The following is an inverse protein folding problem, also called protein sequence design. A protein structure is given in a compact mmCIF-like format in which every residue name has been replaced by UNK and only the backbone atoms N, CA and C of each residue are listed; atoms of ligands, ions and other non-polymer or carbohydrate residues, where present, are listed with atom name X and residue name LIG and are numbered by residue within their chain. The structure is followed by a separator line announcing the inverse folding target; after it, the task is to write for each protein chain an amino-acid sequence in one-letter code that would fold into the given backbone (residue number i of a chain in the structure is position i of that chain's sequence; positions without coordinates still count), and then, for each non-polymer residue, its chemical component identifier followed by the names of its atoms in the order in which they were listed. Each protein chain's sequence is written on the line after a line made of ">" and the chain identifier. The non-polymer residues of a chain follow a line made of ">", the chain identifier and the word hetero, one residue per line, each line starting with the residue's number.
data_IF_692081482244
#
_entry.id   IF_692081482244
#
_cell.length_a   1.000
_cell.length_b   1.000
_cell.length_c   1.000
_cell.angle_alpha   90.00
_cell.angle_beta   90.00
_cell.angle_gamma   90.00
#
_symmetry.space_group_name_H-M   'P 1'
#
loop_
_entity.id
_entity.type
_entity.pdbx_description
1 polymer ?
#
# COMPACT_ATOMS: atom_id res chain seq x y z
N UNK A 1 3.45 24.37 5.18
CA UNK A 1 2.54 23.35 5.32
C UNK A 1 2.72 22.53 6.29
N UNK A 2 1.59 22.33 7.37
CA UNK A 2 2.09 21.77 8.62
C UNK A 2 2.38 20.25 8.67
N UNK A 3 2.68 20.40 9.92
CA UNK A 3 3.54 18.60 10.03
C UNK A 3 2.47 17.84 10.66
N UNK A 4 1.40 18.10 10.85
CA UNK A 4 0.46 17.26 11.40
C UNK A 4 -0.08 16.38 9.69
N UNK A 5 0.33 16.84 8.62
CA UNK A 5 0.17 16.24 6.92
C UNK A 5 1.35 14.57 7.06
N UNK A 6 2.26 14.82 7.73
CA UNK A 6 3.10 13.72 7.83
C UNK A 6 3.14 12.79 8.77
N UNK A 7 2.44 13.29 9.56
CA UNK A 7 1.86 11.84 10.60
C UNK A 7 0.88 10.61 10.27
N UNK A 8 -0.34 11.50 9.44
CA UNK A 8 -1.32 10.72 8.85
C UNK A 8 -0.73 10.04 7.65
N UNK A 9 0.26 10.35 6.74
CA UNK A 9 0.86 9.43 5.93
C UNK A 9 1.84 8.49 6.33
N UNK A 10 1.84 8.31 7.90
CA UNK A 10 2.76 7.18 8.44
C UNK A 10 1.95 5.91 8.82
N UNK A 11 0.63 6.39 7.97
CA UNK A 11 -0.68 5.12 8.36
C UNK A 11 -0.63 4.28 7.33
N UNK A 12 -1.24 3.06 7.46
CA UNK A 12 -1.46 2.10 6.39
C UNK A 12 -2.70 2.82 5.29
N UNK A 13 -3.01 3.52 6.23
CA UNK A 13 -4.59 4.42 5.50
C UNK A 13 -3.98 5.28 4.68
N UNK A 14 -3.24 6.20 4.91
CA UNK A 14 -2.25 7.21 4.10
C UNK A 14 -1.24 6.41 2.65
N UNK A 15 -0.90 5.44 3.26
CA UNK A 15 0.05 4.75 2.05
C UNK A 15 -0.94 3.97 1.06
N UNK A 16 -2.14 3.54 1.48
CA UNK A 16 -3.58 3.03 0.43
C UNK A 16 -3.58 4.28 -0.44
N UNK A 17 -4.15 5.45 0.47
CA UNK A 17 -4.87 6.92 -0.58
C UNK A 17 -3.47 6.61 -1.30
N UNK A 18 -2.45 7.46 -1.22
CA UNK A 18 -1.03 7.70 -2.12
C UNK A 18 -1.11 6.69 -2.93
N UNK A 19 -1.28 5.33 -3.03
CA UNK A 19 -0.87 4.03 -3.88
C UNK A 19 -1.90 4.15 -4.65
N UNK A 20 -3.21 4.54 -4.22
CA UNK A 20 -4.52 4.49 -5.23
C UNK A 20 -4.37 5.80 -6.24
N UNK A 21 -4.12 7.28 -5.78
CA UNK A 21 -4.05 8.16 -6.56
C UNK A 21 -2.80 8.35 -7.07
N UNK A 22 -1.59 7.76 -6.96
CA UNK A 22 -0.94 6.93 -8.08
C UNK A 22 -0.82 6.20 -8.69
N UNK A 23 -1.83 5.11 -8.93
CA UNK A 23 -2.38 4.27 -9.93
C UNK A 23 -3.38 4.73 -10.76
N UNK A 24 -3.99 6.01 -10.27
CA UNK A 24 -5.21 6.29 -10.85
C UNK A 24 -6.43 4.98 -10.72
N UNK A 25 -6.62 4.73 -9.17
CA UNK A 25 -7.40 3.70 -8.93
C UNK A 25 -8.82 4.79 -8.86
N UNK A 26 -9.79 4.05 -9.38
CA UNK A 26 -11.42 4.59 -8.96
C UNK A 26 -11.99 4.19 -8.04
N UNK A 27 -12.62 4.72 -7.35
CA UNK A 27 -13.41 4.59 -6.12
C UNK A 27 -14.43 3.12 -6.61
N UNK A 28 -14.70 3.00 -7.78
CA UNK A 28 -15.24 1.78 -7.92
C UNK A 28 -14.87 1.03 -8.55
N UNK A 29 -13.41 0.71 -8.99
CA UNK A 29 -12.63 -0.28 -9.46
C UNK A 29 -12.02 -1.38 -8.18
N UNK A 30 -11.54 -0.30 -6.91
CA UNK A 30 -11.24 -0.74 -6.24
C UNK A 30 -12.40 -0.96 -5.21
N UNK A 31 -13.51 -0.78 -5.28
CA UNK A 31 -14.97 -1.98 -4.18
C UNK A 31 -15.24 -3.09 -5.06
N UNK A 32 -14.95 -2.89 -6.44
CA UNK A 32 -15.24 -4.25 -7.24
C UNK A 32 -14.09 -4.73 -7.16
N UNK A 33 -12.64 -4.67 -7.15
CA UNK A 33 -11.62 -5.61 -7.01
C UNK A 33 -11.38 -6.26 -5.14
N UNK A 34 -11.74 -5.20 -4.49
CA UNK A 34 -11.88 -5.54 -2.77
C UNK A 34 -13.25 -6.57 -2.91
N UNK A 35 -13.79 -6.85 -3.70
CA UNK A 35 -15.48 -7.12 -3.14
C UNK A 35 -16.43 -6.13 -1.82
N UNK A 36 -16.24 -5.19 -2.01
CA UNK A 36 -16.34 -4.42 -1.46
C UNK A 36 -17.81 -3.46 -1.71
N UNK A 37 -18.59 -2.71 -0.79
CA UNK A 37 -19.66 -1.99 -1.50
C UNK A 37 -19.22 -0.54 -1.67
N UNK A 38 -19.45 -0.22 -2.41
CA UNK A 38 -19.28 1.20 -3.20
C UNK A 38 -19.21 2.46 -1.90
N UNK A 39 -20.52 2.00 -1.01
CA UNK A 39 -20.29 2.93 0.17
C UNK A 39 -18.91 2.77 1.30
N UNK A 40 -18.52 1.71 1.09
CA UNK A 40 -17.15 1.00 2.00
C UNK A 40 -16.13 1.65 1.55
N UNK A 41 -16.06 1.52 0.52
CA UNK A 41 -14.64 1.91 -1.03
C UNK A 41 -14.48 3.63 -0.50
N UNK A 42 -15.92 3.84 -0.68
CA UNK A 42 -15.89 5.79 -0.64
C UNK A 42 -14.94 5.55 0.95
N UNK A 43 -15.15 5.06 1.77
CA UNK A 43 -15.56 4.95 3.28
C UNK A 43 -13.82 4.71 3.84
N UNK A 44 -13.13 3.81 2.88
CA UNK A 44 -12.01 3.43 3.24
C UNK A 44 -11.25 4.67 2.21
N UNK A 45 -11.28 5.35 1.35
CA UNK A 45 -9.99 5.80 0.57
C UNK A 45 -10.60 7.62 0.86
N UNK A 46 -11.65 7.74 1.34
CA UNK A 46 -11.89 9.18 1.28
C UNK A 46 -12.75 9.53 2.53
N UNK A 47 -13.25 8.76 2.92
CA UNK A 47 -14.30 8.64 4.54
C UNK A 47 -13.16 8.44 5.78
N UNK A 48 -14.59 8.32 6.41
CA UNK A 48 -13.22 7.86 8.19
C UNK A 48 -13.03 6.95 8.69
N UNK A 49 -13.07 5.71 7.43
CA UNK A 49 -13.24 4.26 7.96
C UNK A 49 -11.55 4.16 8.51
N UNK A 50 -11.15 2.77 9.40
CA UNK A 50 -9.78 2.37 9.39
C UNK A 50 -9.84 2.10 8.25
N UNK A 51 -8.53 1.60 7.74
CA UNK A 51 -8.05 0.53 6.64
C UNK A 51 -7.48 -0.57 7.83
N UNK A 52 -8.20 -1.55 7.76
CA UNK A 52 -7.76 -2.97 9.04
C UNK A 52 -6.61 -3.75 8.46
N UNK A 53 -6.37 -4.92 9.14
CA UNK A 53 -5.52 -6.23 8.45
C UNK A 53 -6.36 -6.64 8.02
N UNK A 54 -7.30 -6.75 8.44
CA UNK A 54 -8.37 -7.91 7.25
C UNK A 54 -8.38 -6.93 5.95
N UNK A 55 -8.73 -5.93 5.87
CA UNK A 55 -8.12 -5.10 4.34
C UNK A 55 -7.19 -5.30 3.68
N UNK A 56 -6.39 -5.11 4.44
CA UNK A 56 -4.64 -5.23 3.89
C UNK A 56 -4.92 -6.73 3.36
N UNK A 57 -5.02 -8.04 3.91
CA UNK A 57 -5.32 -8.67 3.90
C UNK A 57 -5.68 -9.07 2.46
N UNK A 58 -6.75 -8.76 2.22
CA UNK A 58 -8.08 -8.58 1.12
C UNK A 58 -6.99 -8.38 0.05
N UNK A 59 -6.34 -6.74 -0.14
CA UNK A 59 -5.71 -6.31 -0.90
C UNK A 59 -4.76 -6.67 -1.54
N UNK A 60 -4.38 -7.21 -0.48
CA UNK A 60 -2.84 -8.14 -0.99
C UNK A 60 -3.37 -9.13 -1.77
N UNK A 61 -4.45 -9.57 -1.75
CA UNK A 61 -5.15 -10.98 -2.63
C UNK A 61 -5.33 -10.39 -3.88
N UNK A 62 -6.34 -9.34 -4.06
CA UNK A 62 -6.80 -8.85 -5.11
C UNK A 62 -6.10 -8.22 -5.93
N UNK A 63 -4.76 -7.17 -5.20
CA UNK A 63 -3.95 -6.39 -6.33
C UNK A 63 -2.36 -7.32 -6.24
N UNK A 64 -2.15 -7.92 -5.36
CA UNK A 64 -0.94 -8.71 -5.64
C UNK A 64 -0.25 -8.51 -4.53
N UNK A 65 1.10 -9.03 -4.01
CA UNK A 65 2.62 -8.68 -3.25
C UNK A 65 3.05 -7.44 -3.62
N UNK A 66 3.16 -7.46 -4.82
CA UNK A 66 4.15 -6.26 -5.09
C UNK A 66 3.17 -5.06 -5.08
N UNK A 67 1.58 -4.49 -5.17
CA UNK A 67 1.17 -3.45 -4.41
C UNK A 67 1.05 -3.61 -3.34
N UNK A 68 1.29 -4.54 -2.38
CA UNK A 68 1.42 -4.45 -0.50
C UNK A 68 2.54 -3.71 -0.63
N UNK A 69 3.65 -4.11 -1.39
CA UNK A 69 4.60 -3.71 -0.56
C UNK A 69 4.61 -2.44 -1.37
N UNK A 70 4.57 -1.99 -2.17
CA UNK A 70 4.48 -0.46 -2.54
C UNK A 70 3.36 0.35 -1.72
N UNK A 71 2.50 -0.03 -1.26
CA UNK A 71 1.93 0.47 -0.08
C UNK A 71 2.39 0.51 1.59
N UNK A 72 3.08 -0.42 1.44
CA UNK A 72 3.72 -0.39 2.89
C UNK A 72 4.94 0.53 2.83
N UNK A 73 5.90 0.46 1.86
CA UNK A 73 6.58 1.33 1.82
C UNK A 73 6.26 2.98 1.60
N UNK A 74 4.97 3.28 0.67
CA UNK A 74 4.41 4.31 1.45
C UNK A 74 4.22 4.98 2.54
N UNK A 75 3.17 3.49 3.40
CA UNK A 75 3.23 4.07 4.82
C UNK A 75 4.33 4.05 5.67
N UNK A 76 5.28 4.55 4.82
CA UNK A 76 6.79 4.85 5.85
C UNK A 76 6.86 3.52 6.96
N UNK A 77 6.56 1.79 6.48
CA UNK A 77 7.38 0.87 7.07
C UNK A 77 8.72 1.14 6.54
N UNK A 78 9.60 1.69 7.36
CA UNK A 78 11.19 1.89 7.00
C UNK A 78 11.57 0.17 7.11
N UNK A 79 12.14 -0.35 6.49
CA UNK A 79 13.33 -1.44 6.26
C UNK A 79 13.67 -2.43 7.46
N UNK A 80 13.04 -1.92 8.78
CA UNK A 80 14.08 -2.66 9.86
C UNK A 80 12.82 -3.74 10.56
N UNK A 81 12.07 -3.79 10.24
CA UNK A 81 10.53 -4.90 10.31
C UNK A 81 10.87 -6.39 9.24
N UNK A 82 11.55 -5.81 8.03
CA UNK A 82 12.10 -7.09 6.64
C UNK A 82 12.68 -8.19 7.40
N UNK A 83 13.67 -7.60 8.38
CA UNK A 83 14.70 -8.65 9.18
C UNK A 83 13.81 -9.80 9.76
N UNK A 84 12.70 -9.88 9.76
CA UNK A 84 12.25 -11.25 10.58
C UNK A 84 11.77 -12.03 9.87
N UNK A 85 11.59 -11.82 8.61
CA UNK A 85 11.22 -12.69 7.49
C UNK A 85 12.76 -13.95 7.51
N UNK A 86 12.67 -15.25 7.83
CA UNK A 86 13.77 -15.88 7.64
C UNK A 86 13.91 -16.03 6.04
N UNK A 87 15.37 -16.04 5.90
CA UNK A 87 15.55 -15.57 4.45
C UNK A 87 15.64 -17.26 3.59
N UNK A 88 14.18 -17.01 2.81
CA UNK A 88 13.87 -17.73 1.72
C UNK A 88 14.80 -17.56 0.76
N UNK A 89 15.64 -18.14 0.59
CA UNK A 89 16.55 -18.14 -0.69
C UNK A 89 15.54 -17.29 -2.08
N UNK A 90 16.31 -15.82 -2.40
CA UNK A 90 17.81 -15.99 -3.83
C UNK A 90 16.80 -15.21 -4.95
N UNK A 91 15.35 -14.50 -4.85
CA UNK A 91 14.64 -13.99 -5.66
C UNK A 91 14.35 -12.99 -5.80
N UNK A 92 14.26 -12.72 -4.64
CA UNK A 92 13.52 -11.19 -4.05
C UNK A 92 14.45 -9.91 -4.17
N UNK A 93 15.27 -10.24 -4.08
CA UNK A 93 16.92 -9.17 -3.79
C UNK A 93 16.93 -8.78 -5.19
N UNK A 94 17.00 -9.37 -6.48
CA UNK A 94 16.87 -8.83 -7.88
C UNK A 94 15.39 -7.79 -7.81
N UNK A 95 14.35 -8.10 -7.48
CA UNK A 95 13.18 -6.92 -7.87
C UNK A 95 13.28 -5.36 -6.99
N UNK A 96 14.04 -6.14 -5.54
CA UNK A 96 13.80 -4.95 -4.75
C UNK A 96 15.15 -3.93 -5.63
N UNK A 97 16.31 -4.13 -5.79
CA UNK A 97 17.54 -3.64 -6.20
C UNK A 97 16.59 -2.64 -7.87
N UNK A 98 16.24 -3.82 -8.34
CA UNK A 98 15.63 -2.99 -9.56
C UNK A 98 14.41 -1.97 -9.37
N UNK A 99 13.84 -2.01 -8.36
CA UNK A 99 13.05 -0.70 -8.32
C UNK A 99 13.58 0.76 -8.20
N UNK A 100 14.85 0.63 -7.45
CA UNK A 100 15.95 1.81 -7.31
C UNK A 100 16.66 2.33 -8.21
N UNK A 101 17.67 1.26 -9.23
CA UNK A 101 18.05 1.78 -10.20
C UNK A 101 17.70 2.41 -11.47
N UNK A 102 16.26 2.63 -11.86
CA UNK A 102 15.61 2.72 -12.77
C UNK A 102 15.73 4.36 -12.93
N UNK A 103 15.98 4.90 -12.07
CA UNK A 103 15.38 6.69 -11.85
C UNK A 103 16.93 7.30 -12.15
N UNK A 104 18.19 6.81 -12.78
CA UNK A 104 19.06 7.53 -13.23
C UNK A 104 19.52 7.22 -14.84
N UNK A 105 18.77 7.97 -15.40
CA UNK A 105 19.36 8.38 -17.11
C UNK A 105 18.18 8.73 -17.81
#
# INVERSE_FOLDING_TARGET
>A
MTEQAKDEIKTLKGGLIVWAEKHNIRITDFAFEMKYTYKHAWSILRGGSPFTSEAFGRFVLAYGTDAACQLLALAGVEDNQIKLLPPHKGEYSKLATACIQGRGK
#
